data_IF_511515908623
#
_entry.id   IF_511515908623
#
_cell.length_a   1.000
_cell.length_b   1.000
_cell.length_c   1.000
_cell.angle_alpha   90.00
_cell.angle_beta   90.00
_cell.angle_gamma   90.00
#
_symmetry.space_group_name_H-M   'P 1'
#
loop_
_entity.id
_entity.type
_entity.pdbx_description
1 polymer ?
#
# COMPACT_ATOMS: atom_id res chain seq x y z
N UNK A 1 9.40 -14.61 -7.15
CA UNK A 1 9.40 -16.44 -6.92
C UNK A 1 10.43 -16.65 -6.98
N UNK A 2 11.21 -17.34 -5.36
CA UNK A 2 12.63 -17.91 -5.20
C UNK A 2 12.68 -19.16 -5.27
N UNK A 3 13.03 -19.73 -6.18
CA UNK A 3 13.31 -21.46 -6.63
C UNK A 3 14.42 -21.35 -5.73
N UNK A 4 14.73 -22.26 -4.33
CA UNK A 4 15.69 -23.32 -3.84
C UNK A 4 15.61 -24.53 -4.44
N UNK A 5 16.64 -24.87 -5.13
CA UNK A 5 17.06 -26.22 -5.49
C UNK A 5 18.18 -26.65 -4.40
N UNK A 6 17.99 -27.29 -3.87
CA UNK A 6 18.83 -28.43 -2.99
C UNK A 6 19.19 -29.31 -3.97
N UNK A 7 20.03 -29.24 -4.75
CA UNK A 7 21.10 -30.30 -5.47
C UNK A 7 22.38 -30.47 -6.13
N UNK A 8 23.01 -31.22 -6.30
CA UNK A 8 24.56 -30.98 -6.65
C UNK A 8 25.12 -30.97 -7.82
N UNK A 9 23.97 -30.58 -8.85
CA UNK A 9 24.07 -29.77 -10.27
C UNK A 9 24.25 -28.40 -10.03
N UNK A 10 25.04 -27.88 -9.69
CA UNK A 10 25.54 -26.21 -9.28
C UNK A 10 24.88 -25.52 -10.40
N UNK A 11 25.43 -25.37 -11.94
CA UNK A 11 25.05 -24.87 -12.81
C UNK A 11 23.42 -24.84 -13.09
N UNK A 12 22.45 -25.89 -13.21
CA UNK A 12 21.07 -25.39 -13.41
C UNK A 12 20.77 -24.78 -12.28
N UNK A 13 21.11 -24.29 -11.14
CA UNK A 13 20.49 -24.01 -10.24
C UNK A 13 20.74 -22.10 -10.49
N UNK A 14 21.67 -22.21 -10.70
CA UNK A 14 22.61 -20.72 -11.59
C UNK A 14 21.65 -20.37 -12.15
N UNK A 15 21.21 -20.69 -13.59
CA UNK A 15 20.28 -20.71 -14.23
C UNK A 15 18.81 -20.41 -13.93
N UNK A 16 18.23 -21.23 -12.90
CA UNK A 16 16.95 -20.89 -12.31
C UNK A 16 16.86 -19.58 -11.51
N UNK A 17 18.58 -19.19 -10.88
CA UNK A 17 18.38 -18.24 -9.86
C UNK A 17 18.62 -16.80 -10.66
N UNK A 18 19.49 -16.91 -11.99
CA UNK A 18 20.17 -15.76 -12.19
C UNK A 18 19.58 -15.10 -13.15
N UNK A 19 18.37 -15.22 -13.64
CA UNK A 19 17.18 -14.59 -15.03
C UNK A 19 16.60 -13.60 -14.28
N UNK A 20 17.08 -13.03 -13.14
CA UNK A 20 17.15 -11.79 -12.48
C UNK A 20 18.47 -10.97 -11.86
N UNK A 21 19.27 -11.19 -12.55
CA UNK A 21 20.51 -10.36 -12.33
C UNK A 21 20.88 -9.52 -13.52
N UNK A 22 20.01 -9.11 -14.52
CA UNK A 22 20.49 -7.58 -15.11
C UNK A 22 19.97 -6.81 -14.60
N UNK A 23 20.83 -6.44 -12.75
CA UNK A 23 21.27 -5.01 -12.68
C UNK A 23 22.40 -5.19 -11.58
N UNK A 24 23.68 -4.49 -11.70
CA UNK A 24 25.08 -4.32 -11.28
C UNK A 24 24.16 -3.61 -10.17
N UNK A 25 23.69 -3.74 -8.96
CA UNK A 25 23.92 -2.98 -8.04
C UNK A 25 23.34 -4.08 -6.37
N UNK A 26 24.79 -4.79 -5.85
CA UNK A 26 24.73 -5.20 -4.77
C UNK A 26 23.99 -5.27 -3.23
N UNK A 27 22.63 -5.03 -3.70
CA UNK A 27 21.56 -4.92 -2.92
C UNK A 27 21.00 -6.80 -2.79
N UNK A 28 21.28 -7.82 -3.00
CA UNK A 28 20.72 -8.79 -2.55
C UNK A 28 18.63 -8.74 -3.10
N UNK A 29 18.07 -8.07 -3.96
CA UNK A 29 17.09 -8.24 -4.44
C UNK A 29 17.03 -9.06 -5.06
N UNK A 30 15.93 -9.94 -4.46
CA UNK A 30 15.77 -11.37 -5.00
C UNK A 30 14.79 -10.75 -6.36
N UNK A 31 15.10 -11.42 -7.63
CA UNK A 31 14.41 -11.28 -8.93
C UNK A 31 13.20 -11.67 -9.03
N UNK A 32 11.98 -11.18 -9.35
CA UNK A 32 10.63 -11.85 -9.48
C UNK A 32 10.61 -11.78 -10.70
N UNK A 33 9.41 -12.90 -11.15
CA UNK A 33 8.94 -13.39 -12.49
C UNK A 33 7.45 -12.07 -12.57
N UNK A 34 7.48 -11.58 -13.66
CA UNK A 34 6.02 -10.72 -13.64
C UNK A 34 5.20 -11.25 -14.61
N UNK A 35 3.95 -11.30 -14.16
CA UNK A 35 2.81 -11.70 -14.62
C UNK A 35 2.85 -11.23 -15.74
N UNK A 36 2.56 -11.95 -17.53
CA UNK A 36 1.71 -11.37 -18.19
C UNK A 36 0.46 -11.10 -18.26
N UNK A 37 -0.01 -10.18 -19.21
CA UNK A 37 -1.51 -10.00 -19.76
C UNK A 37 -2.64 -11.34 -19.53
N UNK A 38 -2.05 -11.98 -20.04
CA UNK A 38 -2.52 -13.19 -19.81
C UNK A 38 -2.58 -14.62 -17.94
N UNK A 39 -2.05 -14.08 -17.44
CA UNK A 39 -1.83 -14.32 -15.52
C UNK A 39 -0.71 -15.47 -16.18
N UNK A 40 0.30 -15.87 -16.98
CA UNK A 40 1.45 -16.58 -17.01
C UNK A 40 2.81 -15.71 -16.49
N UNK A 41 3.36 -16.66 -16.39
CA UNK A 41 4.85 -16.21 -15.99
C UNK A 41 6.15 -17.30 -16.99
N UNK A 42 6.60 -16.10 -17.90
CA UNK A 42 7.86 -17.08 -18.23
C UNK A 42 9.29 -17.49 -17.43
N UNK A 43 9.12 -18.64 -17.29
CA UNK A 43 10.13 -19.15 -16.21
C UNK A 43 11.28 -19.69 -17.08
N UNK A 44 12.77 -20.01 -16.82
CA UNK A 44 13.66 -20.37 -17.40
C UNK A 44 13.29 -22.18 -17.18
N UNK A 45 13.70 -22.11 -18.62
CA UNK A 45 13.51 -23.96 -18.62
C UNK A 45 12.65 -24.72 -18.83
N UNK A 46 11.42 -24.30 -18.06
CA UNK A 46 10.60 -24.46 -18.23
C UNK A 46 9.19 -23.94 -19.25
N UNK A 47 9.85 -22.48 -19.48
CA UNK A 47 8.75 -21.62 -20.91
C UNK A 47 7.90 -21.05 -19.93
N UNK A 48 6.72 -21.11 -20.58
CA UNK A 48 5.77 -20.07 -19.86
C UNK A 48 4.53 -21.29 -18.96
N UNK A 49 4.30 -20.73 -18.12
CA UNK A 49 3.13 -21.26 -16.72
C UNK A 49 2.37 -20.58 -16.51
N UNK A 50 1.19 -20.98 -16.90
CA UNK A 50 -0.23 -20.17 -16.20
C UNK A 50 -0.32 -20.30 -14.81
N UNK A 51 -0.15 -19.02 -14.17
CA UNK A 51 -0.64 -19.49 -12.42
C UNK A 51 -1.53 -17.99 -12.17
N UNK A 52 -2.39 -17.80 -13.16
CA UNK A 52 -3.20 -16.58 -12.48
C UNK A 52 -4.42 -17.69 -11.93
N UNK A 53 -5.08 -16.82 -10.85
CA UNK A 53 -6.03 -17.22 -10.00
C UNK A 53 -5.31 -18.43 -9.06
N UNK A 54 -4.04 -19.18 -9.05
CA UNK A 54 -3.56 -19.42 -7.99
C UNK A 54 -3.33 -18.72 -6.78
N UNK A 55 -3.10 -20.14 -5.96
CA UNK A 55 -1.86 -19.57 -4.41
C UNK A 55 -0.82 -19.73 -4.67
N UNK A 56 -0.38 -19.19 -3.94
CA UNK A 56 1.82 -19.68 -3.52
C UNK A 56 1.75 -20.90 -3.53
N UNK A 57 0.61 -21.60 -2.64
CA UNK A 57 1.20 -22.98 -2.59
C UNK A 57 0.60 -24.12 -3.93
N UNK A 58 -0.11 -23.51 -4.29
CA UNK A 58 -0.61 -24.65 -5.48
C UNK A 58 0.50 -24.18 -7.13
N UNK A 59 1.10 -22.99 -7.06
CA UNK A 59 2.20 -22.51 -7.92
C UNK A 59 3.50 -22.91 -7.64
N UNK A 60 3.81 -23.28 -6.30
CA UNK A 60 5.10 -24.25 -6.08
C UNK A 60 4.64 -25.72 -6.31
N UNK A 61 3.77 -26.13 -5.95
CA UNK A 61 3.43 -27.40 -6.65
C UNK A 61 3.55 -27.54 -7.64
N UNK A 62 3.05 -26.46 -8.61
CA UNK A 62 3.01 -27.00 -10.08
C UNK A 62 4.72 -26.81 -10.48
N UNK A 63 5.14 -25.77 -9.97
CA UNK A 63 6.42 -25.39 -10.39
C UNK A 63 7.50 -27.31 -9.80
N UNK A 64 7.34 -27.01 -8.87
CA UNK A 64 7.78 -28.52 -8.38
C UNK A 64 7.82 -30.07 -9.11
N UNK A 65 6.25 -30.24 -9.23
CA UNK A 65 6.15 -31.31 -10.91
C UNK A 65 6.67 -30.90 -11.94
N UNK A 66 6.83 -29.59 -12.53
CA UNK A 66 7.08 -29.30 -13.76
C UNK A 66 8.71 -29.87 -14.02
N UNK A 67 9.60 -29.02 -12.84
CA UNK A 67 10.95 -29.67 -12.62
C UNK A 67 11.32 -31.36 -12.32
N UNK A 68 10.28 -31.86 -12.12
CA UNK A 68 10.68 -33.09 -11.50
C UNK A 68 9.99 -34.06 -13.24
N UNK A 69 9.15 -33.50 -13.72
CA UNK A 69 8.76 -34.22 -15.00
C UNK A 69 10.14 -34.17 -16.15
N UNK A 70 10.40 -32.88 -16.02
CA UNK A 70 11.73 -32.94 -17.02
C UNK A 70 13.25 -33.73 -16.57
N UNK A 71 13.37 -34.13 -15.04
CA UNK A 71 14.38 -34.88 -14.74
C UNK A 71 14.80 -33.45 -14.67
N UNK A 72 14.91 -32.43 -14.55
CA UNK A 72 15.96 -31.24 -14.01
C UNK A 72 16.39 -31.07 -12.93
N UNK A 73 15.79 -31.63 -11.64
CA UNK A 73 16.02 -31.51 -10.41
C UNK A 73 15.60 -32.41 -9.49
N UNK A 74 15.85 -33.16 -8.55
CA UNK A 74 15.29 -34.58 -7.93
C UNK A 74 14.72 -34.51 -6.84
N UNK A 75 14.80 -33.10 -6.36
CA UNK A 75 14.04 -33.01 -4.72
C UNK A 75 13.77 -31.54 -4.81
N UNK A 76 13.33 -30.53 -5.64
CA UNK A 76 13.38 -29.33 -5.42
C UNK A 76 12.83 -28.80 -4.55
N UNK A 77 13.15 -27.85 -3.81
CA UNK A 77 12.29 -26.74 -2.70
C UNK A 77 12.17 -25.57 -3.46
N UNK A 78 10.55 -25.02 -3.77
CA UNK A 78 10.17 -23.84 -4.35
C UNK A 78 9.70 -23.46 -3.24
N UNK A 79 9.75 -22.32 -3.52
CA UNK A 79 9.29 -21.32 -2.23
C UNK A 79 8.74 -19.85 -3.18
N UNK A 80 7.36 -19.44 -3.04
CA UNK A 80 6.52 -18.64 -3.57
C UNK A 80 6.39 -17.64 -2.70
N UNK A 81 6.78 -16.38 -3.13
CA UNK A 81 6.21 -14.94 -2.74
C UNK A 81 5.84 -13.89 -3.49
N UNK A 82 4.97 -13.49 -3.26
CA UNK A 82 4.31 -12.18 -4.18
C UNK A 82 5.15 -10.89 -3.84
N UNK A 83 5.93 -10.27 -4.70
CA UNK A 83 6.84 -9.16 -4.55
C UNK A 83 5.33 -8.06 -5.07
N UNK A 84 6.02 -7.07 -4.34
CA UNK A 84 5.07 -6.00 -4.79
C UNK A 84 3.87 -5.43 -4.71
N UNK A 85 3.24 -6.33 -3.55
CA UNK A 85 1.63 -6.18 -2.76
C UNK A 85 2.30 -4.79 -1.86
N UNK A 86 0.81 -4.13 -2.38
CA UNK A 86 1.09 -2.47 -1.54
C UNK A 86 -0.16 -1.85 -1.92
N UNK A 87 -0.31 -0.95 -0.48
CA UNK A 87 -1.32 -0.23 -0.65
C UNK A 87 -1.10 1.23 -0.22
N UNK A 88 -2.09 1.75 0.23
CA UNK A 88 -1.68 3.70 0.04
C UNK A 88 -2.54 3.96 1.43
N UNK A 89 -2.04 4.79 1.70
CA UNK A 89 -2.77 5.29 3.29
C UNK A 89 -2.66 7.45 2.68
N UNK A 90 -3.86 7.96 2.87
CA UNK A 90 -4.17 9.11 2.32
C UNK A 90 -4.78 9.65 3.80
N UNK A 91 -4.53 11.14 3.58
CA UNK A 91 -5.48 11.92 3.98
C UNK A 91 -4.74 12.35 5.75
N UNK A 92 -5.67 12.42 7.07
CA UNK A 92 -5.05 12.94 7.92
C UNK A 92 -4.22 12.12 8.81
N UNK A 93 -3.41 11.35 8.56
CA UNK A 93 -2.42 10.50 9.02
C UNK A 93 -0.98 11.01 9.05
N UNK A 94 0.03 11.00 10.05
CA UNK A 94 1.42 11.26 10.31
C UNK A 94 2.21 11.34 9.15
N UNK A 95 2.19 10.00 8.52
CA UNK A 95 2.56 10.01 7.08
C UNK A 95 2.29 8.94 6.11
N UNK A 96 1.59 9.99 5.29
CA UNK A 96 1.03 9.33 4.09
C UNK A 96 1.91 8.90 3.16
N UNK A 97 1.25 8.09 2.68
CA UNK A 97 2.14 6.89 1.20
C UNK A 97 1.68 6.13 1.25
N UNK A 98 2.58 5.61 0.04
CA UNK A 98 2.16 3.89 -0.21
C UNK A 98 3.46 3.26 0.45
N UNK A 99 2.81 1.86 0.88
CA UNK A 99 3.52 0.85 1.75
C UNK A 99 3.23 -0.52 1.21
N UNK A 100 4.08 -1.23 1.24
CA UNK A 100 4.74 -2.90 0.96
C UNK A 100 4.18 -3.91 2.05
N UNK A 101 3.46 -4.90 1.57
CA UNK A 101 2.92 -5.90 2.30
C UNK A 101 4.23 -6.97 2.39
N UNK A 102 4.42 -7.02 3.40
CA UNK A 102 5.60 -8.16 3.63
C UNK A 102 5.08 -9.25 3.89
N UNK A 103 3.57 -9.22 4.16
CA UNK A 103 3.64 -10.67 4.57
C UNK A 103 1.91 -11.25 4.31
N UNK A 104 1.38 -12.25 4.19
CA UNK A 104 0.27 -12.82 3.68
C UNK A 104 -1.03 -11.91 4.07
N UNK A 105 -0.71 -11.10 4.77
CA UNK A 105 -2.17 -10.19 5.27
C UNK A 105 -1.44 -9.21 6.10
N UNK A 106 -2.32 -7.80 5.91
CA UNK A 106 -2.37 -6.48 6.81
C UNK A 106 -3.37 -6.14 6.82
N UNK A 107 -3.33 -5.97 8.09
CA UNK A 107 -5.48 -5.43 8.55
C UNK A 107 -5.17 -4.08 8.85
N UNK A 108 -6.25 -2.93 8.66
CA UNK A 108 -6.37 -1.75 8.48
C UNK A 108 -6.02 -1.01 9.28
N UNK A 109 -5.86 -1.96 10.85
CA UNK A 109 -5.16 -1.28 11.91
C UNK A 109 -3.78 -1.11 11.85
N UNK A 110 -3.00 -2.48 11.25
CA UNK A 110 -1.49 -2.53 11.17
C UNK A 110 -1.17 -1.07 9.83
N UNK A 111 -1.62 -1.02 8.66
CA UNK A 111 -1.98 -0.32 7.57
C UNK A 111 -1.68 0.99 8.55
N UNK A 112 -2.59 1.61 8.80
CA UNK A 112 -3.27 2.57 10.23
C UNK A 112 -1.94 3.24 10.83
N UNK A 113 -1.27 1.96 11.65
CA UNK A 113 0.35 1.94 12.54
C UNK A 113 1.18 2.71 11.77
N UNK A 114 1.07 1.65 10.20
CA UNK A 114 2.61 2.25 10.03
C UNK A 114 2.69 3.13 9.13
N UNK A 115 1.17 4.23 9.04
CA UNK A 115 1.10 5.54 8.58
C UNK A 115 1.12 6.80 9.79
N UNK A 116 1.75 5.65 10.75
CA UNK A 116 1.86 6.38 12.09
C UNK A 116 0.93 6.90 12.77
N UNK A 117 -0.23 6.50 12.33
CA UNK A 117 -1.50 7.18 13.02
C UNK A 117 -1.95 8.00 12.37
N UNK A 118 -3.55 8.17 13.13
CA UNK A 118 -4.16 9.37 12.30
C UNK A 118 -3.49 10.93 13.35
N UNK A 119 -3.54 11.63 12.50
CA UNK A 119 -3.29 13.28 13.23
C UNK A 119 -4.81 13.61 14.10
N UNK A 120 -4.42 14.69 14.98
CA UNK A 120 -5.41 15.31 15.62
C UNK A 120 -6.89 15.47 15.36
N UNK A 121 -6.81 15.84 13.78
CA UNK A 121 -7.35 16.55 12.86
C UNK A 121 -8.24 15.41 12.32
N UNK A 122 -7.49 13.65 12.26
CA UNK A 122 -8.04 12.97 11.59
C UNK A 122 -9.49 11.99 12.18
N UNK A 123 -10.46 12.33 11.39
CA UNK A 123 -11.58 11.20 12.15
C UNK A 123 -11.55 9.97 12.32
N UNK A 124 -11.92 9.64 13.59
CA UNK A 124 -11.74 8.13 13.62
C UNK A 124 -12.86 6.74 13.07
N UNK A 125 -13.94 8.21 13.10
CA UNK A 125 -15.54 7.05 12.71
C UNK A 125 -15.57 7.81 11.10
N UNK A 126 -14.53 7.82 9.95
CA UNK A 126 -14.94 8.05 8.74
C UNK A 126 -13.76 7.97 8.19
N UNK A 127 -12.86 6.71 8.47
CA UNK A 127 -12.08 6.25 7.48
C UNK A 127 -12.79 5.56 6.29
N UNK A 128 -12.13 5.73 4.91
CA UNK A 128 -12.58 5.07 3.35
C UNK A 128 -11.82 4.38 3.28
N UNK A 129 -12.27 2.62 2.92
CA UNK A 129 -11.07 2.37 1.95
C UNK A 129 -12.07 1.89 0.97
N UNK A 130 -11.07 2.24 -0.49
CA UNK A 130 -11.29 2.60 -1.41
C UNK A 130 -10.30 0.85 -2.50
N UNK A 131 -11.66 0.06 -2.57
CA UNK A 131 -10.94 -1.35 -3.44
C UNK A 131 -11.65 -1.11 -4.55
N UNK A 132 -10.80 -1.84 -5.66
CA UNK A 132 -11.51 -2.21 -6.75
C UNK A 132 -11.70 -3.91 -6.80
N UNK A 133 -13.31 -3.53 -6.83
CA UNK A 133 -13.72 -4.91 -6.99
C UNK A 133 -14.39 -5.01 -8.55
N UNK A 134 -14.10 -5.96 -9.27
CA UNK A 134 -15.09 -6.45 -10.72
C UNK A 134 -14.86 -5.39 -11.18
N UNK A 135 -13.64 -4.57 -11.61
CA UNK A 135 -13.20 -3.53 -12.51
C UNK A 135 -14.16 -2.10 -11.96
N UNK A 136 -14.96 -2.09 -10.71
CA UNK A 136 -15.46 -1.15 -10.35
C UNK A 136 -14.90 -0.69 -8.80
N UNK A 137 -14.60 0.59 -8.58
CA UNK A 137 -14.33 1.11 -7.68
C UNK A 137 -15.72 1.12 -6.44
N UNK A 138 -15.69 -0.15 -5.71
CA UNK A 138 -15.81 0.33 -4.47
C UNK A 138 -15.42 0.94 -2.91
N UNK A 139 -16.27 2.01 -2.57
CA UNK A 139 -16.02 2.92 -1.25
C UNK A 139 -16.55 2.33 0.10
N UNK A 140 -15.61 1.54 0.92
CA UNK A 140 -16.09 0.98 2.21
C UNK A 140 -15.96 1.91 3.48
N UNK A 141 -16.94 2.42 4.44
CA UNK A 141 -16.99 3.28 5.59
C UNK A 141 -16.54 2.68 6.26
N UNK A 142 -15.42 2.62 7.46
CA UNK A 142 -15.56 2.38 8.18
C UNK A 142 -14.80 3.14 9.51
N UNK A 143 -16.18 2.90 10.81
CA UNK A 143 -15.61 3.28 12.29
C UNK A 143 -14.37 2.52 12.89
N UNK A 144 -13.41 3.54 13.44
CA UNK A 144 -12.21 2.53 14.20
C UNK A 144 -12.60 2.24 15.39
N UNK A 145 -13.58 3.05 15.84
CA UNK A 145 -14.02 2.63 17.05
C UNK A 145 -15.53 2.02 18.20
N UNK A 146 -15.47 1.39 16.74
CA UNK A 146 -16.80 0.47 16.42
C UNK A 146 -16.38 -1.17 16.33
N UNK A 147 -16.73 -1.95 17.17
CA UNK A 147 -16.04 -3.45 17.27
C UNK A 147 -17.04 -3.83 15.71
N UNK A 148 -17.55 -3.45 15.40
CA UNK A 148 -18.48 -3.86 13.76
C UNK A 148 -16.67 -3.95 13.14
N UNK A 149 -15.28 -2.88 12.99
CA UNK A 149 -14.45 -3.15 11.93
C UNK A 149 -14.13 -4.19 11.94
N UNK A 150 -13.89 -5.20 12.91
CA UNK A 150 -13.55 -6.92 12.79
C UNK A 150 -14.72 -7.81 12.32
N UNK A 151 -15.68 -7.11 11.67
CA UNK A 151 -16.14 -8.02 11.08
C UNK A 151 -16.38 -7.08 9.47
N UNK A 152 -15.54 -6.48 9.33
CA UNK A 152 -15.65 -5.46 7.97
C UNK A 152 -14.99 -6.28 6.77
N UNK A 153 -15.65 -6.29 5.67
CA UNK A 153 -14.90 -7.50 4.41
C UNK A 153 -13.70 -6.01 4.46
N UNK A 154 -13.56 -5.15 4.33
CA UNK A 154 -12.11 -4.25 4.54
C UNK A 154 -11.20 -4.43 5.44
N UNK A 155 -11.55 -5.21 6.83
CA UNK A 155 -10.44 -4.98 7.50
C UNK A 155 -9.28 -5.52 7.16
N UNK A 156 -8.75 -7.13 6.14
CA UNK A 156 -7.82 -7.38 5.88
C UNK A 156 -7.86 -6.43 4.35
N UNK A 157 -6.92 -5.68 4.02
CA UNK A 157 -6.47 -5.06 2.67
C UNK A 157 -5.74 -5.78 2.18
N UNK A 158 -6.28 -5.77 0.95
CA UNK A 158 -5.89 -5.71 -0.82
C UNK A 158 -4.72 -5.51 -1.38
N UNK A 159 -4.20 -5.80 -2.44
CA UNK A 159 -3.32 -5.07 -3.21
C UNK A 159 -4.17 -3.57 -3.62
N UNK A 160 -3.60 -2.53 -4.15
CA UNK A 160 -3.51 -1.89 -4.25
C UNK A 160 -4.91 -1.23 -3.74
N UNK A 161 -5.29 -1.55 -2.50
CA UNK A 161 -6.49 -0.62 -1.85
C UNK A 161 -5.43 0.48 -1.08
N UNK A 162 -6.88 1.75 -1.14
CA UNK A 162 -6.10 3.12 -0.96
C UNK A 162 -7.11 3.34 0.64
N UNK A 163 -6.83 3.50 1.54
CA UNK A 163 -6.92 4.04 2.89
C UNK A 163 -7.01 5.82 3.09
N UNK A 164 -7.85 6.22 3.02
CA UNK A 164 -8.62 7.70 2.87
C UNK A 164 -8.96 7.92 4.09
N UNK A 165 -8.26 8.28 5.15
CA UNK A 165 -9.01 9.25 6.36
C UNK A 165 -9.11 10.88 6.48
N UNK A 166 -10.72 10.91 6.70
CA UNK A 166 -11.14 11.99 6.69
C UNK A 166 -10.48 13.13 7.21
N UNK A 167 -10.36 14.61 6.75
CA UNK A 167 -10.11 15.45 8.09
C UNK A 167 -11.38 15.66 8.83
N UNK A 168 -11.76 16.58 10.14
CA UNK A 168 -12.30 16.83 10.50
C UNK A 168 -12.89 18.63 10.14
N UNK A 169 -13.66 18.99 10.65
CA UNK A 169 -14.33 20.61 10.48
C UNK A 169 -13.36 21.57 10.46
N UNK A 170 -12.24 21.43 11.37
CA UNK A 170 -11.73 22.43 11.93
C UNK A 170 -10.20 22.36 10.76
N UNK A 171 -9.54 21.43 10.47
CA UNK A 171 -9.05 21.33 9.43
C UNK A 171 -9.18 21.78 7.82
N UNK A 172 -10.52 20.89 7.59
CA UNK A 172 -11.60 21.11 6.09
C UNK A 172 -11.50 22.98 6.35
N UNK A 173 -11.54 23.44 7.52
CA UNK A 173 -12.31 24.98 7.49
C UNK A 173 -10.81 25.35 7.01
N UNK A 174 -9.64 25.35 7.55
CA UNK A 174 -8.24 25.86 7.36
C UNK A 174 -7.78 26.07 5.97
N UNK A 175 -8.41 25.22 4.99
CA UNK A 175 -8.31 25.08 3.66
C UNK A 175 -8.80 25.62 2.82
N UNK A 176 -9.98 27.05 3.25
CA UNK A 176 -10.95 28.02 2.75
C UNK A 176 -10.14 29.29 3.09
N UNK A 177 -8.88 29.75 2.80
CA UNK A 177 -8.58 30.97 2.86
C UNK A 177 -9.05 32.18 3.71
N UNK A 178 -10.62 31.99 3.13
CA UNK A 178 -11.37 33.40 3.02
C UNK A 178 -12.27 33.67 4.26
N UNK A 179 -12.92 32.43 5.06
CA UNK A 179 -13.79 32.58 5.94
C UNK A 179 -13.30 32.70 7.45
N UNK A 180 -12.00 32.35 7.50
CA UNK A 180 -11.06 32.01 9.24
C UNK A 180 -10.75 33.69 9.38
N UNK A 181 -10.11 33.95 8.22
CA UNK A 181 -10.04 35.57 8.29
C UNK A 181 -10.38 36.79 8.89
N UNK A 182 -11.58 36.30 8.37
CA UNK A 182 -12.53 37.53 8.50
C UNK A 182 -12.90 37.27 10.19
N UNK A 183 -13.26 36.32 10.80
CA UNK A 183 -13.61 36.02 11.64
C UNK A 183 -12.29 35.76 13.03
N UNK A 184 -11.37 36.29 12.94
CA UNK A 184 -10.13 36.34 13.70
C UNK A 184 -10.40 37.40 14.27
N UNK A 185 -10.41 37.58 15.57
CA UNK A 185 -10.58 38.62 16.54
C UNK A 185 -9.23 39.62 16.34
N UNK A 186 -8.16 39.03 15.92
CA UNK A 186 -6.95 40.09 15.69
C UNK A 186 -7.08 40.93 14.84
N UNK A 187 -7.67 40.38 13.19
CA UNK A 187 -8.31 41.80 12.49
C UNK A 187 -9.23 42.85 12.92
N UNK A 188 -10.36 41.96 13.93
CA UNK A 188 -11.11 43.43 13.78
C UNK A 188 -10.12 44.18 15.05
N UNK A 189 -9.01 44.10 16.14
CA UNK A 189 -8.19 44.95 16.61
C UNK A 189 -7.36 45.65 16.05
N UNK A 190 -6.88 45.23 14.76
CA UNK A 190 -6.08 45.45 14.02
C UNK A 190 -6.68 46.87 13.40
N UNK A 191 -8.04 46.75 12.98
CA UNK A 191 -8.63 47.90 12.34
C UNK A 191 -8.79 48.62 13.52
N UNK A 192 -9.75 48.45 14.40
CA UNK A 192 -10.08 49.76 15.36
C UNK A 192 -8.54 50.33 15.65
N UNK A 193 -7.56 49.49 16.36
CA UNK A 193 -6.53 50.39 16.50
C UNK A 193 -5.67 51.42 15.11
N UNK A 194 -5.98 50.72 13.92
CA UNK A 194 -5.55 52.15 13.27
C UNK A 194 -6.59 52.73 13.10
N UNK A 195 -7.90 52.59 12.83
CA UNK A 195 -8.65 53.81 12.86
C UNK A 195 -8.68 54.75 13.97
N UNK A 196 -8.37 54.05 15.18
CA UNK A 196 -8.67 55.03 16.41
C UNK A 196 -6.67 55.99 16.28
N UNK A 197 -5.14 55.26 15.83
CA UNK A 197 -4.34 55.76 15.68
C UNK A 197 -4.57 57.16 13.96
N UNK A 198 -6.04 56.93 13.11
CA UNK A 198 -5.80 58.08 12.47
C UNK A 198 -6.61 58.85 12.83
N UNK A 199 -7.54 58.55 14.10
CA UNK A 199 -8.87 59.69 14.41
C UNK A 199 -8.08 60.67 15.13
N UNK A 200 -6.53 59.87 16.19
CA UNK A 200 -5.45 61.23 17.19
C UNK A 200 -4.80 61.89 15.98
N UNK A 201 -4.66 61.75 15.13
CA UNK A 201 -4.09 62.53 13.73
C UNK A 201 -4.26 63.34 12.96
N UNK A 202 -6.08 63.35 13.11
CA UNK A 202 -6.70 64.26 12.01
C UNK A 202 -7.27 65.02 13.11
N UNK A 203 -7.64 64.87 14.57
CA UNK A 203 -8.09 65.75 15.52
C UNK A 203 -7.03 66.70 16.15
N UNK A 204 -6.29 66.25 16.21
CA UNK A 204 -4.58 66.92 16.65
C UNK A 204 -4.40 68.18 15.32
#
# INVERSE_FOLDING_TARGET
LCVMPFSLRSQIVDILNTTGLNNSNNNGEISGYTLDDKGAIDFPVLGNLTVAGMTRSQIAALVKQRLKEENLVNDPVVTVEFMNLSFSVLGEVKTPGKYSISKDYITLLEAISMAGDLTIYGKRDAIFVIREEKGERVTHWVDLRSCDLFKSPVYYLKQNDVVYVQPNKVRAGQSTLNENSVKSVGLWISIGSFLTSLGVLLFK
#
